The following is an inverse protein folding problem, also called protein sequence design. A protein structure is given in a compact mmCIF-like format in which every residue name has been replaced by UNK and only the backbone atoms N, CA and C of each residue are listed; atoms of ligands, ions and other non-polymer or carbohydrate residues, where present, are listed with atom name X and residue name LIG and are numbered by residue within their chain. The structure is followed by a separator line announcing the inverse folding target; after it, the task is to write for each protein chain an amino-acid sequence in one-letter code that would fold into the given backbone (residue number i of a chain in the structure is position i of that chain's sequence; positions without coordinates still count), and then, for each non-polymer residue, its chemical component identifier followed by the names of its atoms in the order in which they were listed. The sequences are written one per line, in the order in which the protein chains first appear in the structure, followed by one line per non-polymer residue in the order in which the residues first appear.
data_IF_199051768925
#
_entry.id   IF_199051768925
#
_cell.length_a   1.000
_cell.length_b   1.000
_cell.length_c   1.000
_cell.angle_alpha   90.00
_cell.angle_beta   90.00
_cell.angle_gamma   90.00
#
_symmetry.space_group_name_H-M   'P 1'
#
loop_
_entity.id
_entity.type
_entity.pdbx_description
1 polymer ?
#
# COMPACT_ATOMS: atom_id res chain seq x y z
N UNK A 1 -28.03 19.68 -15.34
CA UNK A 1 -26.79 18.15 -16.03
C UNK A 1 -25.56 18.39 -15.00
N UNK A 2 -24.81 17.52 -14.63
CA UNK A 2 -23.61 16.76 -13.87
C UNK A 2 -22.69 17.18 -15.87
N UNK A 3 -21.46 17.83 -15.48
CA UNK A 3 -20.92 17.71 -16.99
C UNK A 3 -19.67 16.82 -17.22
N UNK A 4 -19.94 15.71 -16.30
CA UNK A 4 -19.09 14.52 -16.25
C UNK A 4 -20.25 13.45 -17.17
N UNK A 5 -19.37 12.48 -17.71
CA UNK A 5 -19.35 11.73 -18.92
C UNK A 5 -20.40 10.57 -17.91
N UNK A 6 -21.12 9.93 -18.11
CA UNK A 6 -21.65 8.57 -17.48
C UNK A 6 -20.48 7.46 -17.29
N UNK A 7 -20.31 6.89 -16.09
CA UNK A 7 -19.33 6.26 -15.87
C UNK A 7 -18.12 6.37 -15.40
N UNK A 8 -17.69 7.85 -15.02
CA UNK A 8 -16.77 8.44 -14.60
C UNK A 8 -16.59 8.24 -13.31
N UNK A 9 -14.94 7.55 -13.55
CA UNK A 9 -14.34 6.44 -12.56
C UNK A 9 -13.93 7.41 -11.04
N UNK A 10 -14.74 8.11 -10.46
CA UNK A 10 -14.91 8.90 -9.00
C UNK A 10 -13.63 7.75 -8.00
N UNK A 11 -13.03 8.32 -7.54
CA UNK A 11 -12.50 7.43 -6.90
C UNK A 11 -11.06 7.96 -5.93
N UNK A 12 -9.94 6.96 -5.03
CA UNK A 12 -8.46 7.41 -4.59
C UNK A 12 -7.41 6.70 -4.80
N UNK A 13 -6.53 7.47 -4.52
CA UNK A 13 -5.11 7.09 -5.23
C UNK A 13 -3.78 7.14 -3.93
N UNK A 14 -3.33 6.01 -3.35
CA UNK A 14 -2.26 5.87 -2.55
C UNK A 14 -1.15 5.51 -3.13
N UNK A 15 0.06 5.18 -2.47
CA UNK A 15 1.10 4.03 -2.94
C UNK A 15 1.69 3.48 -2.08
N UNK A 16 1.57 2.18 -1.96
CA UNK A 16 2.39 0.71 -0.90
C UNK A 16 2.53 1.30 -0.03
N UNK A 17 4.51 2.36 -0.18
CA UNK A 17 4.97 2.37 0.73
C UNK A 17 4.56 3.63 1.70
N UNK A 18 3.43 4.22 1.24
CA UNK A 18 3.00 5.24 2.44
C UNK A 18 1.64 5.08 3.25
N UNK A 19 1.40 3.88 2.90
CA UNK A 19 -0.06 3.12 4.00
C UNK A 19 0.33 2.10 4.20
N UNK A 20 1.01 0.78 3.35
CA UNK A 20 0.59 -0.27 4.34
C UNK A 20 1.21 -0.52 5.60
N UNK A 21 2.58 -0.64 5.71
CA UNK A 21 3.16 -0.98 6.64
C UNK A 21 3.91 -2.15 6.48
N UNK A 22 3.74 -2.64 7.61
CA UNK A 22 3.95 -4.61 7.43
C UNK A 22 5.15 -4.50 6.58
N UNK A 23 6.48 -3.60 6.84
CA UNK A 23 7.31 -3.80 5.80
C UNK A 23 7.95 -4.61 5.80
N UNK A 24 8.39 -5.78 7.11
CA UNK A 24 8.89 -7.30 6.99
C UNK A 24 7.89 -8.24 7.12
N UNK A 25 7.03 -7.83 6.73
CA UNK A 25 5.82 -9.09 7.45
C UNK A 25 5.73 -9.69 6.22
N UNK A 26 5.48 -11.12 6.04
CA UNK A 26 4.82 -11.83 4.95
C UNK A 26 6.23 -11.95 3.80
N UNK A 27 7.01 -11.92 4.47
CA UNK A 27 8.26 -12.03 3.34
C UNK A 27 8.60 -11.30 2.50
N UNK A 28 8.43 -9.54 3.24
CA UNK A 28 8.61 -8.18 2.01
C UNK A 28 10.12 -8.36 2.22
N UNK A 29 10.53 -8.14 1.17
CA UNK A 29 12.10 -7.26 1.45
C UNK A 29 12.19 -5.92 1.82
N UNK A 30 13.35 -5.37 1.71
CA UNK A 30 13.74 -4.23 2.10
C UNK A 30 13.64 -2.97 0.83
N UNK A 31 12.72 -2.16 0.43
CA UNK A 31 12.79 -1.39 -0.51
C UNK A 31 13.68 0.02 -0.21
N UNK A 32 13.78 0.76 -1.00
CA UNK A 32 14.07 2.16 -1.37
C UNK A 32 13.89 3.04 0.08
N UNK A 33 12.36 3.04 0.27
CA UNK A 33 11.67 3.67 1.23
C UNK A 33 11.87 2.99 2.61
N UNK A 34 12.24 2.18 3.18
CA UNK A 34 12.38 1.64 4.05
C UNK A 34 13.97 2.16 4.93
N UNK A 35 14.80 2.86 4.05
CA UNK A 35 15.88 3.58 4.47
C UNK A 35 15.96 5.15 4.22
N UNK A 36 14.73 5.16 4.27
CA UNK A 36 14.65 6.61 4.42
C UNK A 36 13.75 7.10 5.84
N UNK A 37 14.57 8.16 6.67
CA UNK A 37 14.10 8.48 7.65
C UNK A 37 13.10 9.49 7.77
N UNK A 38 12.50 9.92 8.63
CA UNK A 38 11.53 11.49 8.34
C UNK A 38 12.14 12.09 8.51
N UNK A 39 11.32 13.44 7.87
CA UNK A 39 11.72 14.94 7.70
C UNK A 39 10.73 15.52 8.13
N UNK A 40 11.23 17.11 7.72
CA UNK A 40 10.22 17.55 8.41
C UNK A 40 9.93 19.52 6.94
N UNK A 41 9.61 20.55 7.81
CA UNK A 41 10.02 21.33 6.87
C UNK A 41 11.22 22.28 6.94
N UNK A 42 11.87 22.25 5.79
CA UNK A 42 13.43 22.74 6.30
C UNK A 42 14.24 21.19 7.17
N UNK A 43 13.79 20.31 6.92
CA UNK A 43 14.66 19.03 7.63
C UNK A 43 14.12 18.00 6.35
N UNK A 44 15.26 17.47 5.66
CA UNK A 44 15.00 16.44 4.64
C UNK A 44 15.19 15.25 5.38
N UNK A 45 14.62 14.24 4.85
CA UNK A 45 14.84 12.67 4.79
C UNK A 45 16.61 12.49 4.24
N UNK A 46 16.83 11.49 5.29
CA UNK A 46 18.29 11.12 4.94
C UNK A 46 18.00 9.46 4.65
N UNK A 47 18.43 9.29 3.70
CA UNK A 47 18.71 7.86 2.71
C UNK A 47 19.81 7.10 3.55
N UNK A 48 19.46 5.71 4.36
CA UNK A 48 20.70 5.39 4.84
C UNK A 48 21.35 4.30 4.40
N UNK A 49 22.66 3.44 4.87
CA UNK A 49 22.75 2.38 4.17
C UNK A 49 22.06 1.00 5.08
N UNK A 50 20.92 0.80 4.65
CA UNK A 50 20.12 0.04 5.19
C UNK A 50 19.59 0.48 6.58
N UNK A 51 18.53 -0.42 7.26
CA UNK A 51 17.74 0.21 8.38
C UNK A 51 19.12 0.26 9.55
N UNK A 52 18.85 1.52 10.18
CA UNK A 52 19.81 1.81 11.65
C UNK A 52 18.68 2.10 12.55
N UNK A 53 19.09 1.06 13.75
CA UNK A 53 18.50 1.01 15.12
C UNK A 53 18.18 2.46 15.65
N UNK A 54 17.42 2.80 16.41
CA UNK A 54 17.22 4.25 16.98
C UNK A 54 17.00 5.32 16.22
N UNK A 55 16.65 4.98 14.71
CA UNK A 55 16.32 6.45 13.50
C UNK A 55 14.69 6.20 13.18
N UNK A 56 13.88 6.77 12.96
CA UNK A 56 12.45 6.85 12.99
C UNK A 56 12.26 6.65 11.35
N UNK A 57 11.74 5.46 10.59
CA UNK A 57 11.67 5.35 9.52
C UNK A 57 10.09 5.33 9.54
N UNK A 58 9.25 6.24 8.28
CA UNK A 58 7.72 6.66 8.49
C UNK A 58 7.12 5.29 7.83
N UNK A 59 7.74 4.74 6.97
CA UNK A 59 7.60 4.08 5.88
C UNK A 59 6.92 2.40 6.64
N UNK A 60 7.70 1.94 7.73
CA UNK A 60 7.77 0.73 8.48
C UNK A 60 6.49 0.62 8.79
N UNK A 61 5.89 1.57 9.67
CA UNK A 61 4.30 1.20 10.03
C UNK A 61 3.25 1.66 9.03
N UNK A 62 3.61 3.18 8.25
CA UNK A 62 2.78 4.01 7.94
C UNK A 62 1.48 3.81 8.64
N UNK A 63 0.38 3.66 7.90
CA UNK A 63 -0.99 4.15 8.70
C UNK A 63 -1.40 2.32 8.90
N UNK A 64 -0.81 1.60 8.80
CA UNK A 64 -0.98 -0.13 8.75
C UNK A 64 -2.44 -0.41 8.03
N UNK A 65 -2.61 -0.16 6.97
CA UNK A 65 -3.15 -0.33 5.78
C UNK A 65 -3.39 -2.31 5.33
N UNK A 66 -2.00 -3.02 5.97
CA UNK A 66 -1.56 -4.44 5.80
C UNK A 66 -2.75 -4.79 6.55
N UNK A 67 -2.67 -4.42 7.93
CA UNK A 67 -3.15 -5.30 8.67
C UNK A 67 -5.30 -4.86 8.81
N UNK A 68 -5.28 -3.40 8.02
CA UNK A 68 -6.69 -2.79 8.09
C UNK A 68 -7.36 -2.47 7.43
N UNK A 69 -6.62 -2.82 5.98
CA UNK A 69 -7.43 -2.85 4.53
C UNK A 69 -9.14 -3.45 4.27
N UNK A 70 -9.04 -4.21 4.98
CA UNK A 70 -10.84 -4.32 5.36
C UNK A 70 -11.71 -3.53 5.45
N UNK A 71 -11.25 -2.98 6.71
CA UNK A 71 -11.76 -2.10 6.86
C UNK A 71 -11.97 -0.28 6.54
N UNK A 72 -10.88 -0.25 5.87
CA UNK A 72 -10.29 0.89 5.20
C UNK A 72 -10.97 0.91 3.51
N UNK A 73 -11.20 -0.33 3.09
CA UNK A 73 -12.33 -0.79 2.10
C UNK A 73 -13.39 -0.48 2.35
N UNK A 74 -13.82 -0.75 3.38
CA UNK A 74 -15.34 -0.48 4.01
C UNK A 74 -15.47 1.00 3.81
N UNK A 75 -14.78 1.51 4.52
CA UNK A 75 -14.98 3.32 4.39
C UNK A 75 -14.82 3.69 2.65
N UNK A 76 -14.72 3.10 1.91
CA UNK A 76 -14.08 3.91 0.15
C UNK A 76 -15.44 3.13 -0.04
N UNK A 77 -16.09 2.31 -0.08
CA UNK A 77 -17.68 1.97 0.08
C UNK A 77 -18.51 2.70 0.16
N UNK A 78 -18.62 3.54 1.14
CA UNK A 78 -19.30 4.48 1.98
C UNK A 78 -19.16 5.53 1.40
N UNK A 79 -18.46 6.22 0.88
CA UNK A 79 -18.09 7.19 -0.12
C UNK A 79 -18.49 7.37 -1.18
N UNK A 80 -18.53 6.24 -2.57
CA UNK A 80 -19.43 5.58 -3.21
C UNK A 80 -18.32 5.61 -4.08
N UNK A 81 -16.78 4.70 -4.11
CA UNK A 81 -15.84 4.56 -4.94
C UNK A 81 -16.35 3.92 -6.29
N UNK A 82 -15.77 4.27 -6.95
CA UNK A 82 -15.76 3.87 -8.46
C UNK A 82 -14.54 3.09 -9.11
N UNK A 83 -13.57 3.63 -8.73
CA UNK A 83 -12.01 3.18 -8.71
C UNK A 83 -11.33 3.14 -7.01
N UNK A 84 -10.27 1.96 -7.10
CA UNK A 84 -9.34 2.32 -6.28
C UNK A 84 -8.03 2.49 -6.54
N UNK A 85 -7.26 2.91 -6.92
CA UNK A 85 -5.43 3.22 -7.50
C UNK A 85 -4.49 3.01 -6.23
N UNK A 86 -4.05 1.90 -6.31
CA UNK A 86 -2.38 1.88 -5.23
C UNK A 86 -1.38 1.12 -6.19
N UNK A 87 -0.50 0.54 -5.87
CA UNK A 87 0.60 0.18 -6.36
C UNK A 87 0.75 -0.99 -5.82
N UNK A 88 1.48 -2.16 -6.69
CA UNK A 88 1.81 -3.34 -5.76
C UNK A 88 2.80 -3.09 -5.23
N UNK A 89 3.35 -3.74 -4.01
CA UNK A 89 4.97 -2.96 -3.44
C UNK A 89 5.43 -4.58 -4.15
N UNK A 90 6.69 -3.68 -4.73
CA UNK A 90 7.84 -4.72 -5.52
C UNK A 90 8.05 -5.45 -4.47
N UNK A 91 8.74 -5.08 -3.49
CA UNK A 91 9.49 -5.82 -2.36
C UNK A 91 8.62 -7.14 -2.09
N UNK A 92 7.19 -6.92 -1.73
CA UNK A 92 6.23 -7.99 -1.16
C UNK A 92 6.37 -9.18 -2.68
N UNK A 93 6.17 -9.21 -3.91
CA UNK A 93 6.64 -10.18 -5.08
C UNK A 93 7.78 -10.49 -5.38
N UNK A 94 8.70 -9.84 -5.16
CA UNK A 94 10.53 -10.11 -5.47
C UNK A 94 11.35 -9.17 -4.38
N UNK A 95 11.04 -9.98 -3.14
CA UNK A 95 12.23 -9.28 -2.12
C UNK A 95 13.64 -8.74 -2.01
N UNK A 96 14.53 -9.34 -2.87
CA UNK A 96 15.48 -8.93 -3.55
C UNK A 96 15.75 -8.66 -5.15
N UNK A 97 15.07 -8.67 -5.57
CA UNK A 97 14.53 -8.25 -7.05
C UNK A 97 14.79 -9.13 -7.80
N UNK A 98 15.32 -10.42 -7.41
CA UNK A 98 16.26 -11.45 -8.56
C UNK A 98 15.90 -13.06 -8.65
N UNK A 99 14.71 -12.66 -8.12
CA UNK A 99 14.38 -14.20 -7.36
C UNK A 99 13.96 -14.90 -8.48
N UNK A 100 14.31 -16.40 -8.42
CA UNK A 100 13.63 -17.01 -9.99
C UNK A 100 11.88 -17.00 -9.77
N UNK A 101 10.87 -17.07 -8.66
CA UNK A 101 9.72 -17.83 -7.95
C UNK A 101 9.43 -16.17 -7.32
N UNK A 102 8.00 -16.26 -7.53
CA UNK A 102 7.84 -14.50 -6.47
C UNK A 102 7.13 -15.55 -5.12
N UNK A 103 7.48 -14.31 -4.27
CA UNK A 103 6.55 -14.57 -2.95
C UNK A 103 5.19 -14.97 -2.82
N UNK A 104 4.94 -15.95 -2.42
CA UNK A 104 3.61 -16.24 -2.97
C UNK A 104 2.36 -15.49 -2.01
N UNK A 105 3.01 -15.29 -0.59
CA UNK A 105 2.61 -14.38 0.53
C UNK A 105 2.32 -13.18 0.13
N UNK A 106 3.17 -12.38 -0.55
CA UNK A 106 2.96 -11.18 -1.38
C UNK A 106 1.63 -11.61 -2.59
N UNK A 107 1.46 -12.34 -2.91
CA UNK A 107 0.83 -12.45 -4.22
C UNK A 107 -0.37 -12.51 -3.72
N UNK A 108 -0.83 -12.96 -2.50
CA UNK A 108 -1.94 -13.40 -1.77
C UNK A 108 -2.67 -12.29 -0.98
N UNK A 109 -1.48 -11.66 -0.48
CA UNK A 109 -1.61 -9.99 0.14
C UNK A 109 -2.88 -9.36 -1.24
N UNK A 110 -2.11 -9.35 -2.09
CA UNK A 110 -2.62 -8.44 -3.28
C UNK A 110 -3.64 -8.72 -4.11
N UNK A 111 -3.67 -9.95 -4.06
CA UNK A 111 -4.97 -10.43 -4.81
C UNK A 111 -6.01 -10.53 -3.85
N UNK A 112 -5.96 -10.30 -2.52
CA UNK A 112 -6.86 -10.54 -1.68
C UNK A 112 -7.77 -8.84 -1.33
N UNK A 113 -6.58 -8.05 -1.30
CA UNK A 113 -6.54 -6.59 -1.37
C UNK A 113 -7.12 -6.04 -2.72
N UNK A 114 -7.13 -6.63 -4.33
CA UNK A 114 -7.59 -6.04 -5.15
C UNK A 114 -9.22 -7.09 -5.52
N UNK A 115 -9.48 -8.43 -4.52
CA UNK A 115 -10.69 -8.74 -4.75
C UNK A 115 -11.53 -8.04 -3.82
N UNK A 116 -11.07 -7.53 -2.70
CA UNK A 116 -11.88 -6.58 -1.46
C UNK A 116 -12.70 -5.43 -2.45
N UNK A 117 -11.69 -4.76 -2.75
CA UNK A 117 -12.00 -3.68 -3.85
C UNK A 117 -12.68 -3.51 -5.08
N UNK A 118 -13.06 -5.06 -5.69
CA UNK A 118 -13.61 -5.55 -6.71
C UNK A 118 -15.03 -6.36 -6.55
N UNK A 119 -15.21 -6.14 -5.25
CA UNK A 119 -16.65 -7.37 -4.65
C UNK A 119 -17.32 -6.57 -5.02
N UNK A 120 -18.45 -7.08 -6.24
CA UNK A 120 -18.94 -6.27 -6.79
C UNK A 120 -20.01 -5.03 -7.16
N UNK A 121 -20.73 -5.38 -5.83
CA UNK A 121 -21.71 -4.56 -5.22
C UNK A 121 -21.19 -4.35 -4.01
N UNK A 122 -21.03 -3.56 -3.32
CA UNK A 122 -20.60 -2.79 -1.70
C UNK A 122 -21.67 -3.26 -0.62
N UNK A 123 -21.66 -4.65 -0.45
CA UNK A 123 -22.76 -4.83 0.49
C UNK A 123 -22.83 -6.92 0.32
N UNK A 124 -21.86 -6.94 0.70
CA UNK A 124 -21.15 -8.28 1.11
C UNK A 124 -20.43 -8.40 2.68
N UNK A 125 -21.28 -8.22 3.35
CA UNK A 125 -21.28 -8.70 4.56
C UNK A 125 -22.71 -8.65 5.24
#
# INVERSE_FOLDING_TARGET
MSGFKKGFLWGGAVAAHQLEGGWNEGGKGISIADVMTAGAHGVPREVTEGVIDGLNYPNHEAIDFYHRYKTDIQLFAEMGFKCFRTSIAWTRIFPQGDEQEPNEEGLQFMMICSMNALSREWNLW
#
